data_IF_073160890860
#
_entry.id   IF_073160890860
#
_cell.length_a   1.000
_cell.length_b   1.000
_cell.length_c   1.000
_cell.angle_alpha   90.00
_cell.angle_beta   90.00
_cell.angle_gamma   90.00
#
_symmetry.space_group_name_H-M   'P 1'
#
loop_
_entity.id
_entity.type
_entity.pdbx_description
1 polymer ?
#
# COMPACT_ATOMS: atom_id res chain seq x y z
N UNK A 1 -5.63 -3.90 -17.47
CA UNK A 1 -4.89 -4.74 -16.49
C UNK A 1 -5.06 -4.13 -15.09
N UNK A 2 -5.43 -5.59 -14.71
CA UNK A 2 -5.92 -4.56 -13.35
C UNK A 2 -4.44 -4.35 -12.03
N UNK A 3 -3.55 -5.22 -12.80
CA UNK A 3 -2.09 -5.03 -12.02
C UNK A 3 -1.57 -4.02 -12.37
N UNK A 4 -1.97 -3.36 -13.20
CA UNK A 4 -1.45 -1.49 -12.76
C UNK A 4 -1.71 -0.89 -12.01
N UNK A 5 -3.18 -1.14 -11.40
CA UNK A 5 -4.00 -0.25 -10.55
C UNK A 5 -2.78 -1.09 -8.81
N UNK A 6 -2.83 -2.52 -8.94
CA UNK A 6 -2.53 -3.12 -7.85
C UNK A 6 -0.75 -2.34 -7.44
N UNK A 7 -0.23 -2.51 -8.09
CA UNK A 7 1.22 -2.75 -8.14
C UNK A 7 2.15 -2.11 -8.75
N UNK A 8 1.39 -2.02 -10.19
CA UNK A 8 2.84 -1.66 -11.46
C UNK A 8 3.07 -0.18 -11.32
N UNK A 9 2.22 0.52 -11.72
CA UNK A 9 1.72 1.81 -12.18
C UNK A 9 2.24 2.52 -10.74
N UNK A 10 3.08 4.17 -11.15
CA UNK A 10 2.85 5.04 -10.21
C UNK A 10 1.71 5.51 -9.62
N UNK A 11 2.06 5.54 -7.88
CA UNK A 11 0.76 5.82 -7.07
C UNK A 11 0.50 7.52 -7.47
N UNK A 12 1.07 8.01 -8.49
CA UNK A 12 0.47 9.82 -8.98
C UNK A 12 0.18 9.75 -10.64
N UNK A 13 0.07 8.18 -11.02
CA UNK A 13 -0.56 8.50 -12.03
C UNK A 13 -2.21 8.30 -12.46
N UNK A 14 -2.84 8.41 -13.37
CA UNK A 14 -4.32 8.26 -14.00
C UNK A 14 -4.33 7.24 -14.34
N UNK A 15 -5.27 6.28 -14.42
CA UNK A 15 -5.46 5.49 -15.65
C UNK A 15 -6.72 5.56 -15.58
N UNK A 16 -7.61 5.65 -17.17
CA UNK A 16 -8.88 5.50 -17.04
C UNK A 16 -9.64 6.95 -16.11
N UNK A 17 -8.86 7.73 -16.03
CA UNK A 17 -9.43 8.98 -14.90
C UNK A 17 -9.56 8.30 -13.49
N UNK A 18 -8.65 7.40 -13.18
CA UNK A 18 -9.09 6.58 -11.89
C UNK A 18 -7.47 6.99 -11.30
N UNK A 19 -7.00 8.07 -10.25
CA UNK A 19 -5.77 7.34 -9.40
C UNK A 19 -5.29 6.67 -8.97
N UNK A 20 -4.37 6.06 -9.41
CA UNK A 20 -3.69 4.45 -8.68
C UNK A 20 -3.92 4.91 -6.81
N UNK A 21 -3.01 5.79 -6.28
CA UNK A 21 -3.03 6.02 -5.01
C UNK A 21 -4.64 5.71 -4.42
N UNK A 22 -5.46 6.83 -5.12
CA UNK A 22 -6.66 6.37 -4.92
C UNK A 22 -7.40 5.06 -4.62
N UNK A 23 -6.92 4.26 -5.46
CA UNK A 23 -7.60 3.08 -6.35
C UNK A 23 -7.04 2.06 -4.78
N UNK A 24 -5.51 2.23 -4.47
CA UNK A 24 -4.71 1.68 -3.54
C UNK A 24 -5.91 1.59 -2.01
N UNK A 25 -5.46 2.64 -2.03
CA UNK A 25 -6.16 3.09 -0.76
C UNK A 25 -8.04 2.56 -0.72
N UNK A 26 -8.58 2.75 -1.77
CA UNK A 26 -9.86 2.18 -1.83
C UNK A 26 -9.93 0.48 -1.58
N UNK A 27 -8.49 0.24 -2.00
CA UNK A 27 -8.73 -1.45 -2.21
C UNK A 27 -7.82 -1.34 -0.10
N UNK A 28 -6.95 -0.86 0.49
CA UNK A 28 -7.38 -1.20 1.62
C UNK A 28 -8.19 -0.63 2.86
N UNK A 29 -9.27 -0.08 2.34
CA UNK A 29 -10.90 0.18 3.07
C UNK A 29 -11.28 -1.49 2.89
N UNK A 30 -11.27 -1.51 1.75
CA UNK A 30 -12.05 -2.73 1.28
C UNK A 30 -11.35 -4.38 2.28
N UNK A 31 -10.19 -4.04 2.08
CA UNK A 31 -9.46 -4.94 2.83
C UNK A 31 -10.04 -5.03 4.12
N UNK A 32 -10.16 -4.12 4.96
CA UNK A 32 -10.64 -4.07 6.73
C UNK A 32 -12.28 -4.51 6.85
N UNK A 33 -13.18 -3.89 5.58
CA UNK A 33 -14.42 -4.66 5.45
C UNK A 33 -14.18 -5.95 5.08
N UNK A 34 -13.31 -6.80 4.80
CA UNK A 34 -13.41 -8.23 4.19
C UNK A 34 -13.18 -8.71 5.74
N UNK A 35 -11.89 -8.45 5.97
CA UNK A 35 -10.90 -8.82 7.12
C UNK A 35 -10.63 -7.76 7.76
N UNK A 36 -11.80 -7.84 8.70
CA UNK A 36 -11.23 -6.38 10.32
C UNK A 36 -10.35 -7.56 11.36
N UNK A 37 -9.64 -6.63 12.21
CA UNK A 37 -9.11 -7.19 13.18
C UNK A 37 -8.75 -6.37 14.22
N UNK A 38 -8.34 -6.99 15.35
CA UNK A 38 -7.96 -5.83 16.40
C UNK A 38 -6.47 -5.83 16.13
N UNK A 39 -6.13 -4.91 16.43
CA UNK A 39 -4.82 -4.00 16.33
C UNK A 39 -4.09 -3.24 16.61
N UNK A 40 -2.98 -2.78 17.49
CA UNK A 40 -2.41 -1.46 17.65
C UNK A 40 -1.94 -1.11 16.64
N UNK A 41 -1.68 -1.02 15.45
CA UNK A 41 -0.94 -0.30 14.91
C UNK A 41 -0.97 -0.96 13.13
N UNK A 42 -0.96 0.19 11.83
CA UNK A 42 -1.08 -0.60 10.44
C UNK A 42 0.33 0.05 9.98
N UNK A 43 1.23 -0.63 8.89
CA UNK A 43 2.43 -0.60 8.76
C UNK A 43 2.37 -1.16 7.28
N UNK A 44 2.49 -0.02 6.37
CA UNK A 44 2.85 -0.41 5.16
C UNK A 44 4.09 -1.11 4.69
N UNK A 45 4.40 -1.77 3.64
CA UNK A 45 5.77 -2.20 3.37
C UNK A 45 6.29 -1.49 2.28
N UNK A 46 7.36 -0.77 2.99
CA UNK A 46 8.07 0.41 1.33
C UNK A 46 8.42 -0.21 0.22
N UNK A 47 8.44 0.18 -0.96
CA UNK A 47 7.51 1.55 -1.24
C UNK A 47 5.89 1.23 -1.77
N UNK A 48 5.38 -0.38 -2.08
CA UNK A 48 4.40 -0.61 -2.82
C UNK A 48 3.31 -0.65 -1.54
N UNK A 49 3.20 -1.12 -0.58
CA UNK A 49 1.58 -0.95 -0.09
C UNK A 49 1.63 -0.09 0.74
N UNK A 50 2.13 1.29 0.52
CA UNK A 50 1.51 2.59 1.48
C UNK A 50 1.04 3.02 1.14
N UNK A 51 0.08 3.00 -0.18
CA UNK A 51 -1.57 3.75 -0.04
C UNK A 51 -2.64 2.63 0.43
N UNK A 52 -2.36 1.05 0.25
CA UNK A 52 -3.82 0.10 0.77
C UNK A 52 -3.28 0.23 2.39
N UNK A 53 -2.21 0.41 2.93
CA UNK A 53 -1.77 0.20 4.30
C UNK A 53 -2.55 1.46 5.11
N UNK A 54 -2.11 3.04 4.53
CA UNK A 54 -3.35 3.88 5.01
C UNK A 54 -4.60 4.13 4.59
N UNK A 55 -5.10 3.48 3.40
CA UNK A 55 -6.50 3.19 3.31
C UNK A 55 -6.97 2.29 4.53
N UNK A 56 -6.57 1.04 4.87
CA UNK A 56 -6.69 0.11 5.72
C UNK A 56 -6.60 0.63 7.74
N UNK A 57 -5.82 1.64 7.61
CA UNK A 57 -5.70 2.12 8.68
C UNK A 57 -6.52 3.16 8.90
N UNK A 58 -6.82 3.75 8.46
CA UNK A 58 -8.33 5.15 8.05
C UNK A 58 -9.32 4.23 8.69
N UNK A 59 -9.57 3.59 7.46
CA UNK A 59 -11.04 2.04 7.67
C UNK A 59 -11.06 1.79 9.51
N UNK A 60 -10.29 1.52 9.72
CA UNK A 60 -9.97 0.37 11.05
C UNK A 60 -9.94 1.25 12.26
N UNK A 61 -9.76 2.72 11.68
CA UNK A 61 -9.32 3.64 12.80
C UNK A 61 -7.98 3.38 14.01
N UNK A 62 -7.12 2.77 13.22
CA UNK A 62 -6.13 2.17 13.88
C UNK A 62 -4.94 3.28 13.37
N UNK A 63 -3.97 4.01 14.19
CA UNK A 63 -3.04 4.45 13.60
C UNK A 63 -1.98 4.23 12.74
N UNK A 64 -1.83 4.59 11.66
CA UNK A 64 -0.39 4.14 10.71
C UNK A 64 0.32 4.83 11.38
N UNK A 65 1.26 3.30 11.23
CA UNK A 65 3.25 3.77 11.96
C UNK A 65 4.39 3.60 10.45
N UNK A 66 5.13 4.13 10.54
CA UNK A 66 6.56 3.88 9.77
C UNK A 66 6.97 2.70 10.49
N UNK A 67 6.61 1.55 10.59
CA UNK A 67 6.94 0.24 11.30
C UNK A 67 8.37 -0.16 10.52
N UNK A 68 8.15 -0.46 9.03
CA UNK A 68 9.34 -0.74 8.02
C UNK A 68 9.94 0.42 7.02
N UNK A 69 11.23 0.51 7.29
CA UNK A 69 12.28 1.32 6.38
C UNK A 69 12.49 0.32 5.26
N UNK A 70 13.09 1.12 4.21
CA UNK A 70 13.38 -0.07 3.05
C UNK A 70 14.82 1.05 3.13
N UNK A 71 15.78 0.51 2.93
CA UNK A 71 17.19 0.95 2.36
C UNK A 71 17.01 0.63 1.06
N UNK A 72 17.10 2.13 0.68
CA UNK A 72 16.85 2.74 -0.95
C UNK A 72 18.37 2.45 -1.72
N UNK A 73 19.73 2.20 -1.35
CA UNK A 73 21.32 1.74 -1.43
C UNK A 73 21.51 0.33 -1.63
N UNK A 74 19.97 -0.74 -1.88
CA UNK A 74 20.26 -2.25 -1.94
C UNK A 74 20.03 -2.52 -3.32
N UNK A 75 20.88 -3.02 -3.74
CA UNK A 75 21.28 -3.49 -5.54
C UNK A 75 21.18 -4.91 -5.09
N UNK A 76 20.27 -6.03 -6.40
CA UNK A 76 20.83 -7.22 -6.27
C UNK A 76 22.16 -7.82 -6.23
N UNK A 77 22.55 -8.50 -5.64
CA UNK A 77 23.79 -9.27 -5.70
C UNK A 77 23.40 -10.57 -6.42
N UNK A 78 23.95 -11.04 -7.53
CA UNK A 78 23.85 -12.12 -8.49
C UNK A 78 25.25 -13.09 -7.45
N UNK A 79 24.78 -14.17 -7.33
CA UNK A 79 25.94 -15.29 -7.77
C UNK A 79 26.35 -15.73 -8.83
N UNK A 80 28.18 -15.06 -9.37
CA UNK A 80 28.57 -15.64 -10.21
C UNK A 80 29.12 -16.79 -9.97
#
# INVERSE_FOLDING_TARGET
CSFEYVYFARPDSDIAEINVHLARKRLGRKLFLEAPIEADVVTGVPDSSISAAIGYAEAAGIPYELGLIKNRYVARTFIQ
#
